data_IF_837991441302
#
_entry.id   IF_837991441302
#
_cell.length_a   1.000
_cell.length_b   1.000
_cell.length_c   1.000
_cell.angle_alpha   90.00
_cell.angle_beta   90.00
_cell.angle_gamma   90.00
#
_symmetry.space_group_name_H-M   'P 1'
#
loop_
_entity.id
_entity.type
_entity.pdbx_description
1 polymer ?
#
# COMPACT_ATOMS: atom_id res chain seq x y z
N UNK A 1 6.22 -30.29 -16.39
CA UNK A 1 6.01 -29.50 -15.44
C UNK A 1 5.34 -28.12 -15.56
N UNK A 2 4.60 -28.22 -15.86
CA UNK A 2 3.21 -27.34 -15.57
C UNK A 2 2.03 -27.83 -14.55
N UNK A 3 2.41 -28.88 -13.34
CA UNK A 3 1.48 -29.42 -12.46
C UNK A 3 2.00 -28.79 -11.24
N UNK A 4 2.68 -28.28 -11.27
CA UNK A 4 3.09 -27.33 -9.98
C UNK A 4 2.90 -26.38 -9.37
N UNK A 5 2.53 -25.53 -10.48
CA UNK A 5 1.29 -24.19 -10.29
C UNK A 5 -0.01 -24.32 -10.70
N UNK A 6 -0.48 -25.63 -10.35
CA UNK A 6 -2.04 -24.95 -10.46
C UNK A 6 -2.63 -24.33 -9.66
N UNK A 7 -3.36 -23.16 -9.98
CA UNK A 7 -4.06 -21.91 -8.70
C UNK A 7 -5.33 -22.68 -8.25
N UNK A 8 -5.75 -23.65 -8.65
CA UNK A 8 -7.43 -24.35 -8.70
C UNK A 8 -6.51 -25.26 -7.57
N UNK A 9 -5.79 -25.90 -7.42
CA UNK A 9 -4.97 -26.59 -6.12
C UNK A 9 -4.93 -25.45 -4.65
N UNK A 10 -4.26 -24.45 -4.92
CA UNK A 10 -4.64 -23.55 -4.09
C UNK A 10 -6.11 -23.02 -3.12
N UNK A 11 -6.05 -23.69 -1.98
CA UNK A 11 -7.27 -23.25 -1.45
C UNK A 11 -7.10 -21.76 -0.99
N UNK A 12 -8.00 -21.23 -1.97
CA UNK A 12 -8.66 -19.94 -1.70
C UNK A 12 -10.02 -19.98 -0.71
N UNK A 13 -8.75 -19.19 0.35
CA UNK A 13 -9.45 -19.00 1.87
C UNK A 13 -11.40 -18.56 1.62
N UNK A 14 -11.63 -17.84 0.23
CA UNK A 14 -12.70 -17.41 -0.06
C UNK A 14 -13.62 -17.98 -1.30
N UNK A 15 -14.74 -18.78 -1.26
CA UNK A 15 -15.21 -18.97 -2.42
C UNK A 15 -16.15 -18.16 -2.27
N UNK A 16 -16.79 -17.04 -3.83
CA UNK A 16 -18.10 -16.30 -3.66
C UNK A 16 -18.84 -16.99 -3.60
N UNK A 17 -20.39 -16.89 -2.96
CA UNK A 17 -21.68 -17.58 -2.90
C UNK A 17 -22.44 -17.04 -4.11
N UNK A 18 -21.62 -15.77 -4.42
CA UNK A 18 -22.68 -14.78 -5.65
C UNK A 18 -21.67 -14.70 -6.73
N UNK A 19 -20.73 -15.48 -7.45
CA UNK A 19 -19.49 -15.17 -8.33
C UNK A 19 -19.76 -14.38 -9.45
N UNK A 20 -21.21 -14.33 -10.06
CA UNK A 20 -21.64 -13.15 -11.45
C UNK A 20 -21.67 -11.97 -11.00
N UNK A 21 -21.78 -11.36 -9.82
CA UNK A 21 -22.18 -9.86 -9.08
C UNK A 21 -20.78 -9.25 -9.40
N UNK A 22 -19.83 -10.29 -8.87
CA UNK A 22 -18.57 -9.98 -8.55
C UNK A 22 -17.41 -9.91 -10.06
N UNK A 23 -18.28 -11.10 -11.17
CA UNK A 23 -17.75 -10.82 -12.12
C UNK A 23 -18.09 -10.02 -13.06
N UNK A 24 -19.21 -9.48 -13.06
CA UNK A 24 -19.69 -8.44 -13.79
C UNK A 24 -19.35 -6.76 -13.92
N UNK A 25 -18.69 -6.96 -12.39
CA UNK A 25 -18.09 -5.32 -12.01
C UNK A 25 -16.97 -5.69 -12.39
N UNK A 26 -16.39 -6.75 -12.27
CA UNK A 26 -14.78 -6.66 -12.97
C UNK A 26 -14.96 -6.90 -14.76
N UNK A 27 -15.79 -7.34 -15.47
CA UNK A 27 -15.85 -6.58 -16.56
C UNK A 27 -15.95 -5.10 -16.99
N UNK A 28 -17.15 -4.95 -15.93
CA UNK A 28 -17.22 -3.33 -16.44
C UNK A 28 -16.01 -2.29 -16.09
N UNK A 29 -15.44 -2.86 -15.16
CA UNK A 29 -13.98 -2.40 -14.84
C UNK A 29 -13.17 -2.22 -16.07
N UNK A 30 -13.05 -3.66 -16.68
CA UNK A 30 -11.97 -3.98 -18.07
C UNK A 30 -12.32 -2.78 -18.83
N UNK A 31 -14.15 -2.66 -19.02
CA UNK A 31 -14.85 -1.59 -20.20
C UNK A 31 -14.21 -0.33 -20.08
N UNK A 32 -14.68 0.13 -18.77
CA UNK A 32 -14.64 1.56 -18.59
C UNK A 32 -12.55 2.01 -18.23
N UNK A 33 -11.97 1.15 -17.89
CA UNK A 33 -10.64 1.46 -17.88
C UNK A 33 -9.95 1.44 -19.47
N UNK A 34 -10.67 0.57 -20.86
CA UNK A 34 -9.92 0.51 -21.90
C UNK A 34 -10.34 1.88 -22.11
N UNK A 35 -11.31 2.67 -21.72
CA UNK A 35 -12.01 3.95 -22.38
C UNK A 35 -11.01 4.83 -22.22
N UNK A 36 -10.48 5.02 -21.08
CA UNK A 36 -9.45 5.92 -20.80
C UNK A 36 -9.55 7.46 -20.72
N UNK A 37 -10.68 7.47 -20.65
CA UNK A 37 -11.20 9.27 -20.06
C UNK A 37 -11.37 10.03 -18.51
N UNK A 38 -10.88 10.80 -18.94
CA UNK A 38 -10.83 11.47 -17.22
C UNK A 38 -12.29 11.07 -16.13
N UNK A 39 -13.34 10.89 -17.26
CA UNK A 39 -14.16 11.03 -15.94
C UNK A 39 -14.34 9.33 -15.88
N UNK A 40 -13.93 8.50 -16.99
CA UNK A 40 -13.80 7.07 -16.83
C UNK A 40 -13.15 6.76 -15.56
N UNK A 41 -11.77 7.82 -14.98
CA UNK A 41 -10.74 7.59 -13.92
C UNK A 41 -12.04 7.44 -12.41
N UNK A 42 -12.60 8.44 -12.25
CA UNK A 42 -13.60 8.49 -11.25
C UNK A 42 -14.92 7.17 -11.63
N UNK A 43 -15.49 6.68 -12.70
CA UNK A 43 -16.31 5.97 -12.60
C UNK A 43 -15.40 4.42 -11.97
N UNK A 44 -14.09 4.33 -13.08
CA UNK A 44 -13.61 2.95 -12.20
C UNK A 44 -13.32 2.74 -10.37
N UNK A 45 -12.93 4.24 -10.00
CA UNK A 45 -12.77 4.11 -8.65
C UNK A 45 -14.32 3.72 -7.75
N UNK A 46 -15.55 4.22 -8.46
CA UNK A 46 -16.72 4.08 -8.34
C UNK A 46 -17.20 2.68 -8.00
N UNK A 47 -17.33 1.67 -9.48
CA UNK A 47 -16.93 0.49 -9.63
C UNK A 47 -15.79 -0.80 -8.28
N UNK A 48 -15.08 0.08 -8.11
CA UNK A 48 -13.71 -0.42 -7.60
C UNK A 48 -14.72 -0.81 -6.42
N UNK A 49 -15.08 0.66 -5.41
CA UNK A 49 -15.68 0.42 -4.40
C UNK A 49 -16.65 -0.62 -4.38
N UNK A 50 -17.52 -0.54 -5.26
CA UNK A 50 -19.12 -1.31 -5.47
C UNK A 50 -18.24 -2.90 -5.43
N UNK A 51 -17.44 -3.17 -5.80
CA UNK A 51 -16.89 -4.42 -6.05
C UNK A 51 -16.53 -5.20 -4.73
N UNK A 52 -15.48 -4.21 -4.46
CA UNK A 52 -14.87 -4.32 -2.76
C UNK A 52 -16.05 -4.51 -1.64
N UNK A 53 -16.91 -3.98 -1.91
CA UNK A 53 -18.17 -3.60 -0.76
C UNK A 53 -18.58 -5.19 -0.89
N UNK A 54 -19.21 -5.59 -2.92
CA UNK A 54 -20.01 -6.79 -2.49
C UNK A 54 -18.89 -7.92 -1.73
N UNK A 55 -17.78 -8.48 -2.04
CA UNK A 55 -17.00 -8.95 -1.58
C UNK A 55 -16.44 -8.96 -0.39
N UNK A 56 -16.55 -7.68 0.74
CA UNK A 56 -16.53 -7.75 1.86
C UNK A 56 -18.05 -8.42 2.23
N UNK A 57 -18.70 -8.06 1.89
CA UNK A 57 -20.53 -8.53 2.34
C UNK A 57 -20.36 -10.08 1.95
N UNK A 58 -20.08 -11.02 0.85
CA UNK A 58 -19.78 -12.11 0.58
C UNK A 58 -19.12 -12.97 1.88
N UNK A 59 -17.61 -12.51 2.51
CA UNK A 59 -17.20 -12.53 3.00
C UNK A 59 -17.20 -12.37 4.49
N UNK A 60 -18.13 -11.81 4.36
CA UNK A 60 -18.37 -11.74 6.34
C UNK A 60 -19.68 -12.57 6.21
N UNK A 61 -20.75 -12.46 5.50
CA UNK A 61 -21.81 -13.83 5.32
C UNK A 61 -21.36 -15.07 5.19
N UNK A 62 -20.13 -15.10 5.16
CA UNK A 62 -19.63 -16.64 5.47
C UNK A 62 -18.74 -17.02 6.63
N UNK A 63 -18.60 -15.88 7.68
CA UNK A 63 -18.09 -15.74 8.66
C UNK A 63 -16.26 -15.64 8.77
N UNK A 64 -15.88 -15.47 7.43
CA UNK A 64 -14.53 -14.99 7.18
C UNK A 64 -14.02 -13.76 7.36
N UNK A 65 -13.61 -13.31 8.78
CA UNK A 65 -13.40 -12.11 8.95
C UNK A 65 -12.02 -11.76 7.67
N UNK A 66 -12.25 -10.27 7.17
CA UNK A 66 -11.21 -10.03 6.44
C UNK A 66 -9.91 -9.89 7.05
N UNK A 67 -9.01 -10.22 6.98
CA UNK A 67 -7.41 -10.08 7.40
C UNK A 67 -7.21 -8.85 8.28
N UNK A 68 -8.08 -8.24 9.32
CA UNK A 68 -7.50 -6.93 10.43
C UNK A 68 -5.73 -6.53 9.99
N UNK A 69 -5.44 -5.76 9.30
CA UNK A 69 -3.95 -5.79 9.44
C UNK A 69 -3.09 -5.77 10.76
N UNK A 70 -2.10 -6.57 10.64
CA UNK A 70 -2.00 -6.97 11.94
C UNK A 70 -0.92 -6.05 12.08
N UNK A 71 -0.59 -6.01 13.63
CA UNK A 71 0.32 -5.59 14.61
C UNK A 71 1.17 -4.83 13.80
N UNK A 72 1.98 -5.85 12.89
CA UNK A 72 3.03 -5.28 12.06
C UNK A 72 3.15 -4.40 11.31
N UNK A 73 1.69 -5.01 10.58
CA UNK A 73 1.31 -3.92 9.13
C UNK A 73 0.44 -2.31 9.60
N UNK A 74 0.14 -2.31 11.09
CA UNK A 74 -0.41 -1.08 11.81
C UNK A 74 1.11 -0.17 12.30
N UNK A 75 2.24 -0.98 12.63
CA UNK A 75 2.83 -0.34 12.96
C UNK A 75 3.96 0.08 11.68
N UNK A 76 3.89 -0.47 10.50
CA UNK A 76 4.32 -0.19 9.66
C UNK A 76 3.27 1.06 9.16
N UNK A 77 2.13 1.08 8.73
CA UNK A 77 1.90 2.52 8.37
C UNK A 77 1.88 3.61 8.99
N UNK A 78 1.63 3.47 10.52
CA UNK A 78 1.83 4.28 11.66
C UNK A 78 3.41 4.93 11.67
N UNK A 79 4.54 4.48 11.23
CA UNK A 79 5.83 4.48 10.88
C UNK A 79 6.07 5.33 9.87
N UNK A 80 5.35 5.18 8.34
CA UNK A 80 5.21 5.81 7.34
C UNK A 80 4.28 6.77 7.15
N UNK A 81 3.34 6.98 8.27
CA UNK A 81 2.69 8.65 7.85
C UNK A 81 2.95 9.62 9.05
N UNK A 82 4.13 8.91 9.78
CA UNK A 82 4.29 9.83 11.08
C UNK A 82 6.05 9.78 11.07
N UNK A 83 6.98 9.53 9.77
CA UNK A 83 8.59 9.37 9.92
C UNK A 83 8.96 10.77 10.45
N UNK A 84 8.68 11.74 9.84
CA UNK A 84 8.71 13.19 10.20
C UNK A 84 8.76 13.68 11.82
N UNK A 85 8.11 12.83 12.49
CA UNK A 85 8.25 13.00 13.84
C UNK A 85 9.08 12.08 14.58
N UNK A 86 9.88 12.64 15.80
CA UNK A 86 10.83 11.82 16.66
C UNK A 86 9.49 11.21 17.67
N UNK A 87 9.51 9.43 17.29
CA UNK A 87 8.94 8.65 17.34
C UNK A 87 9.72 7.74 18.17
N UNK A 88 9.31 7.13 19.60
CA UNK A 88 9.90 6.62 20.36
C UNK A 88 9.54 4.50 20.33
N UNK A 89 10.03 3.55 20.61
CA UNK A 89 9.44 2.47 20.32
C UNK A 89 8.05 2.57 21.64
N UNK A 90 8.35 3.36 22.46
CA UNK A 90 7.04 3.46 23.53
C UNK A 90 6.08 4.11 22.86
N UNK A 91 6.18 5.42 21.57
CA UNK A 91 5.66 5.72 21.60
C UNK A 91 4.32 5.12 20.44
N UNK A 92 5.19 4.06 19.82
CA UNK A 92 4.23 3.59 18.84
C UNK A 92 3.39 2.77 19.34
N UNK A 93 4.27 2.05 20.50
CA UNK A 93 3.55 0.69 21.52
C UNK A 93 2.31 0.90 21.96
N UNK A 94 2.67 2.23 22.47
CA UNK A 94 1.01 3.05 23.00
C UNK A 94 -0.04 3.49 21.86
N UNK A 95 0.37 4.41 20.57
CA UNK A 95 -0.33 4.07 19.87
C UNK A 95 -1.31 3.10 19.12
N UNK A 96 -0.52 2.05 18.89
CA UNK A 96 -1.03 0.41 18.66
C UNK A 96 -1.83 -0.29 19.49
N UNK A 97 -1.92 0.42 20.67
CA UNK A 97 -2.42 -0.47 22.17
C UNK A 97 -1.91 -1.37 22.59
N UNK A 98 -0.40 -1.85 22.60
CA UNK A 98 0.08 -2.88 22.52
C UNK A 98 1.53 -2.64 23.76
N UNK A 99 2.22 -3.79 24.21
CA UNK A 99 3.76 -3.68 24.66
C UNK A 99 4.60 -3.37 23.90
N UNK A 100 5.51 -3.06 24.50
CA UNK A 100 6.76 -2.69 23.94
C UNK A 100 7.29 -3.88 23.46
N UNK A 101 7.31 -4.74 24.04
CA UNK A 101 8.29 -6.00 24.20
C UNK A 101 7.20 -6.93 22.84
N UNK A 102 6.09 -6.82 22.98
CA UNK A 102 5.36 -7.99 22.04
C UNK A 102 5.30 -6.89 20.73
N UNK A 103 5.49 -5.92 20.53
CA UNK A 103 5.56 -5.17 19.14
C UNK A 103 7.12 -5.69 18.86
N UNK A 104 8.34 -5.29 19.48
CA UNK A 104 9.88 -5.68 19.22
C UNK A 104 9.80 -7.11 18.41
N UNK A 105 9.11 -8.13 19.35
CA UNK A 105 9.26 -9.32 19.22
C UNK A 105 8.53 -9.91 17.67
N UNK A 106 7.27 -9.38 17.83
CA UNK A 106 6.42 -9.86 16.88
C UNK A 106 6.88 -8.78 14.99
N UNK A 107 7.46 -7.85 15.22
CA UNK A 107 7.96 -6.72 14.42
C UNK A 107 9.57 -7.15 13.72
N UNK A 108 10.11 -7.56 14.89
CA UNK A 108 11.38 -8.85 14.38
C UNK A 108 10.98 -9.75 13.74
N UNK A 109 10.05 -10.73 14.07
CA UNK A 109 9.75 -11.90 13.49
C UNK A 109 9.00 -11.76 12.51
N UNK A 110 8.58 -10.82 12.08
CA UNK A 110 7.81 -10.53 10.62
C UNK A 110 8.42 -9.69 9.20
N UNK A 111 9.42 -9.19 9.95
CA UNK A 111 10.01 -7.87 9.17
C UNK A 111 11.69 -8.31 9.14
N UNK A 112 11.86 -9.16 9.75
CA UNK A 112 13.70 -9.47 10.29
C UNK A 112 14.30 -8.55 10.64
N UNK A 113 13.52 -7.13 11.29
CA UNK A 113 14.53 -5.90 11.53
C UNK A 113 13.94 -5.44 12.98
N UNK A 114 14.29 -4.29 13.57
CA UNK A 114 13.51 -3.68 14.86
C UNK A 114 12.92 -2.77 14.24
N UNK A 115 11.62 -2.37 15.08
CA UNK A 115 10.75 -1.00 14.68
C UNK A 115 11.43 0.74 14.53
N UNK A 116 12.64 0.72 15.22
CA UNK A 116 13.32 1.78 14.97
C UNK A 116 14.12 1.65 13.84
N UNK A 117 14.78 0.55 14.19
CA UNK A 117 16.07 0.61 12.74
C UNK A 117 15.07 0.72 11.54
N UNK A 118 13.73 -0.21 11.16
CA UNK A 118 13.00 -0.20 10.02
C UNK A 118 12.78 1.53 9.75
N UNK A 119 12.19 2.49 10.97
CA UNK A 119 11.76 3.79 11.12
C UNK A 119 13.22 4.58 10.49
N UNK A 120 14.53 4.09 10.49
CA UNK A 120 15.46 4.48 10.08
C UNK A 120 15.74 4.47 8.48
N UNK A 121 15.35 3.15 7.88
CA UNK A 121 15.47 2.91 6.47
C UNK A 121 14.17 3.77 6.00
N UNK A 122 12.84 3.86 6.23
CA UNK A 122 11.90 4.81 6.11
C UNK A 122 12.55 6.38 5.68
N UNK A 123 12.76 6.68 6.63
CA UNK A 123 13.54 8.48 6.51
C UNK A 123 14.59 8.66 5.44
N UNK A 124 15.66 7.36 5.42
CA UNK A 124 16.64 7.52 4.27
C UNK A 124 16.02 7.41 3.39
N UNK A 125 15.14 6.35 2.91
CA UNK A 125 14.58 6.28 1.66
C UNK A 125 13.71 7.75 1.45
N UNK A 126 13.17 8.55 1.74
CA UNK A 126 12.13 9.02 1.69
C UNK A 126 12.86 10.86 1.40
N UNK A 127 14.52 10.52 2.32
CA UNK A 127 15.31 11.59 1.55
C UNK A 127 15.91 11.50 0.56
N UNK A 128 16.20 10.08 0.25
CA UNK A 128 16.39 9.43 -1.55
C UNK A 128 15.74 10.41 -2.21
N UNK A 129 14.30 10.12 -2.31
CA UNK A 129 13.19 10.34 -3.07
C UNK A 129 13.23 11.91 -3.35
N UNK A 130 13.27 12.42 -2.04
CA UNK A 130 13.46 14.39 -2.04
C UNK A 130 14.68 14.67 -2.72
N UNK A 131 16.24 13.88 -2.45
CA UNK A 131 17.00 14.52 -3.54
C UNK A 131 16.83 14.36 -4.76
N UNK A 132 16.30 13.06 -5.26
CA UNK A 132 16.29 12.73 -6.44
C UNK A 132 15.09 13.70 -7.51
N UNK A 133 13.82 14.29 -6.99
CA UNK A 133 13.11 15.02 -7.20
C UNK A 133 13.97 16.65 -7.02
N UNK A 134 14.86 16.84 -6.32
CA UNK A 134 15.50 18.00 -5.76
C UNK A 134 16.85 18.29 -7.22
N UNK A 135 17.08 17.43 -7.27
CA UNK A 135 18.19 17.01 -8.40
C UNK A 135 17.65 16.91 -9.93
N UNK A 136 16.31 16.37 -9.95
CA UNK A 136 15.53 16.94 -11.07
C UNK A 136 15.59 18.32 -11.24
N UNK A 137 15.14 18.73 -10.36
CA UNK A 137 14.82 20.10 -10.28
C UNK A 137 15.84 21.53 -10.55
N UNK A 138 16.96 21.03 -9.97
CA UNK A 138 18.41 21.33 -9.74
C UNK A 138 18.65 21.37 -11.40
N UNK A 139 18.91 20.36 -12.23
CA UNK A 139 19.15 20.04 -13.29
C UNK A 139 18.00 20.75 -14.60
N UNK A 140 17.12 20.81 -14.42
CA UNK A 140 15.70 21.34 -14.93
C UNK A 140 16.26 22.76 -14.39
N UNK A 141 16.55 23.39 -13.29
CA UNK A 141 17.12 24.89 -13.83
C UNK A 141 18.23 25.47 -14.01
N UNK A 142 19.08 24.47 -13.83
CA UNK A 142 20.63 25.02 -14.67
C UNK A 142 20.36 24.73 -16.36
N UNK A 143 19.50 23.93 -16.56
CA UNK A 143 19.59 24.02 -18.22
C UNK A 143 18.45 25.29 -18.39
N UNK A 144 17.19 25.52 -17.53
CA UNK A 144 16.82 26.90 -17.60
C UNK A 144 17.49 27.87 -17.51
N UNK A 145 18.39 28.46 -16.96
CA UNK A 145 19.37 29.26 -16.23
C UNK A 145 20.70 29.37 -17.46
N UNK A 146 21.09 28.05 -18.23
CA UNK A 146 21.56 28.43 -19.17
C UNK A 146 21.22 28.72 -20.14
N UNK A 147 20.30 28.99 -20.78
CA UNK A 147 19.43 29.50 -21.80
C UNK A 147 18.98 31.02 -21.55
N UNK A 148 18.93 31.19 -20.49
CA UNK A 148 18.46 32.85 -19.31
C UNK A 148 19.62 33.57 -19.45
N UNK A 149 20.59 33.05 -19.05
CA UNK A 149 22.19 33.75 -18.58
C UNK A 149 23.08 33.27 -18.92
N UNK A 150 23.52 33.75 -20.51
CA UNK A 150 24.43 33.28 -21.24
C UNK A 150 26.20 34.41 -20.55
N UNK A 151 27.12 33.20 -19.84
CA UNK A 151 27.95 33.79 -19.16
C UNK A 151 28.94 34.52 -20.08
N UNK A 152 29.07 36.05 -19.98
CA UNK A 152 29.99 36.76 -20.58
C UNK A 152 31.27 37.08 -19.90
#
# INVERSE_FOLDING_TARGET
MLEKENPFQNQYAFAPHYPLPLYDKVKLLEQEWREASELGNLHVKALFHQFVYELLQQLYGQGIEPLKPDLVSRAVTYMREHFSRPMTLESIAEELECSTGHLSRLFKSKMHTSPIHYLGQVRADRAAELLMQTDATLQEMQSVWDIQMPIR
#
